data_IF_433584580190
#
_entry.id   IF_433584580190
#
_cell.length_a   1.000
_cell.length_b   1.000
_cell.length_c   1.000
_cell.angle_alpha   90.00
_cell.angle_beta   90.00
_cell.angle_gamma   90.00
#
_symmetry.space_group_name_H-M   'P 1'
#
loop_
_entity.id
_entity.type
_entity.pdbx_description
1 polymer ?
#
# COMPACT_ATOMS: atom_id res chain seq x y z
N UNK A 1 -23.63 24.55 24.85
CA UNK A 1 -22.99 24.14 25.59
C UNK A 1 -23.31 22.51 25.68
N UNK A 2 -21.95 21.82 25.55
CA UNK A 2 -22.49 20.22 25.74
C UNK A 2 -21.20 19.49 25.75
N UNK A 3 -21.02 17.99 26.74
CA UNK A 3 -19.86 17.27 26.36
C UNK A 3 -18.71 17.63 27.28
N UNK A 4 -18.91 18.00 28.19
CA UNK A 4 -17.64 17.72 29.23
C UNK A 4 -18.59 16.67 30.25
N UNK A 5 -17.80 15.40 30.31
CA UNK A 5 -18.01 14.57 31.05
C UNK A 5 -17.82 15.09 32.40
N UNK A 6 -19.06 14.36 33.15
CA UNK A 6 -19.09 14.74 34.56
C UNK A 6 -18.16 13.89 35.60
N UNK A 7 -17.16 14.46 35.92
CA UNK A 7 -16.12 14.30 37.19
C UNK A 7 -15.74 13.05 36.94
N UNK A 8 -14.80 12.21 35.97
CA UNK A 8 -14.38 10.36 36.07
C UNK A 8 -13.90 10.95 37.32
N UNK A 9 -14.52 10.79 38.26
CA UNK A 9 -14.02 9.76 39.39
C UNK A 9 -12.72 9.79 38.97
N UNK A 10 -11.58 9.45 40.04
CA UNK A 10 -10.04 8.58 40.17
C UNK A 10 -10.45 7.36 40.41
N UNK A 11 -11.82 7.25 40.98
CA UNK A 11 -12.32 5.24 41.88
C UNK A 11 -12.30 4.83 40.31
N UNK A 12 -12.89 5.63 39.40
CA UNK A 12 -13.32 4.67 37.91
C UNK A 12 -12.66 3.80 37.10
N UNK A 13 -12.99 2.62 36.96
CA UNK A 13 -12.10 1.34 36.86
C UNK A 13 -11.53 1.42 35.66
N UNK A 14 -11.67 2.37 34.49
CA UNK A 14 -10.87 2.74 33.69
C UNK A 14 -10.12 4.21 33.83
N UNK A 15 -10.37 4.37 34.60
CA UNK A 15 -9.81 6.06 34.84
C UNK A 15 -8.41 6.31 34.17
N UNK A 16 -8.11 5.67 33.95
CA UNK A 16 -6.37 5.71 33.24
C UNK A 16 -6.02 5.56 32.07
N UNK A 17 -7.43 5.64 31.18
CA UNK A 17 -7.98 5.19 30.38
C UNK A 17 -8.56 6.74 29.57
N UNK A 18 -9.58 6.00 30.24
CA UNK A 18 -11.07 7.49 30.07
C UNK A 18 -10.46 8.54 30.13
N UNK A 19 -8.98 9.23 30.95
CA UNK A 19 -8.77 10.39 31.08
C UNK A 19 -8.46 11.13 29.90
N UNK A 20 -7.98 10.18 28.72
CA UNK A 20 -7.07 10.77 27.95
C UNK A 20 -8.52 11.55 26.60
N UNK A 21 -9.40 10.91 27.09
CA UNK A 21 -10.87 11.51 26.12
C UNK A 21 -10.58 10.66 24.89
N UNK A 22 -10.25 9.53 24.89
CA UNK A 22 -9.93 8.64 23.08
C UNK A 22 -11.03 8.03 22.68
N UNK A 23 -12.10 7.89 23.76
CA UNK A 23 -13.43 7.18 23.55
C UNK A 23 -14.75 8.54 24.03
N UNK A 24 -15.77 8.62 23.24
CA UNK A 24 -16.89 10.04 23.76
C UNK A 24 -18.47 9.41 22.87
N UNK A 25 -19.37 9.85 24.35
CA UNK A 25 -20.69 9.50 23.64
C UNK A 25 -21.56 10.25 23.01
N UNK A 26 -21.50 10.51 21.87
CA UNK A 26 -22.06 12.06 21.37
C UNK A 26 -23.14 12.10 20.69
N UNK A 27 -24.02 11.89 21.17
CA UNK A 27 -25.52 12.09 21.27
C UNK A 27 -26.16 10.80 20.48
N UNK A 28 -27.19 11.27 19.57
CA UNK A 28 -27.66 10.59 18.52
C UNK A 28 -27.58 10.96 16.98
N UNK A 29 -27.52 9.75 16.64
CA UNK A 29 -27.90 10.40 15.11
C UNK A 29 -29.38 10.63 14.54
N UNK A 30 -29.52 10.97 13.27
CA UNK A 30 -30.80 11.43 12.57
C UNK A 30 -31.96 10.21 12.66
N UNK A 31 -32.08 9.13 13.16
CA UNK A 31 -32.36 7.91 13.30
C UNK A 31 -32.76 7.77 15.13
N UNK A 32 -32.36 8.45 15.99
CA UNK A 32 -32.00 8.38 17.48
C UNK A 32 -31.33 7.10 18.12
N UNK A 33 -30.67 6.72 17.56
CA UNK A 33 -29.36 5.76 17.99
C UNK A 33 -27.96 6.57 18.22
N UNK A 34 -28.20 5.47 19.66
CA UNK A 34 -26.46 6.29 20.05
C UNK A 34 -25.04 6.39 19.05
N UNK A 35 -24.19 7.32 19.20
CA UNK A 35 -23.31 7.83 18.38
C UNK A 35 -22.13 7.67 19.40
N UNK A 36 -21.00 6.43 19.41
CA UNK A 36 -19.82 6.29 19.83
C UNK A 36 -18.46 6.99 18.93
N UNK A 37 -17.80 8.44 19.39
CA UNK A 37 -16.66 8.49 18.81
C UNK A 37 -15.49 8.15 19.42
N UNK A 38 -14.69 7.74 18.56
CA UNK A 38 -12.98 7.04 18.84
C UNK A 38 -11.99 7.73 17.92
N UNK A 39 -11.34 9.13 19.05
CA UNK A 39 -10.73 9.68 18.42
C UNK A 39 -9.25 9.43 18.31
N UNK A 40 -8.35 9.19 17.29
CA UNK A 40 -7.57 9.20 17.11
C UNK A 40 -6.06 9.76 17.62
N UNK A 41 -6.41 11.00 17.94
CA UNK A 41 -5.05 12.55 18.17
C UNK A 41 -5.33 12.24 19.38
N UNK A 42 -6.16 11.84 20.38
CA UNK A 42 -6.07 11.56 21.97
C UNK A 42 -5.72 10.28 22.33
N UNK A 43 -5.07 9.49 21.63
CA UNK A 43 -3.96 8.58 21.92
C UNK A 43 -2.78 8.70 22.21
N UNK A 44 -2.44 8.99 23.63
CA UNK A 44 -0.94 8.84 23.73
C UNK A 44 -0.14 8.39 23.55
N UNK A 45 1.55 8.66 23.58
CA UNK A 45 1.96 6.95 23.10
C UNK A 45 2.05 6.18 23.80
N UNK A 46 2.17 5.03 23.01
CA UNK A 46 2.31 3.45 23.52
C UNK A 46 2.55 3.18 24.76
N UNK A 47 3.66 3.34 25.59
CA UNK A 47 4.06 3.52 26.76
C UNK A 47 3.17 4.02 27.65
N UNK A 48 2.38 5.22 27.53
CA UNK A 48 1.72 5.66 28.67
C UNK A 48 0.23 4.97 28.54
N UNK A 49 -0.22 4.22 27.66
CA UNK A 49 -1.31 3.64 27.39
C UNK A 49 -1.32 1.95 27.42
N UNK A 50 -2.25 1.31 28.18
CA UNK A 50 -1.98 -0.11 28.02
C UNK A 50 -3.31 -0.67 26.98
N UNK A 51 -2.90 -1.09 25.87
CA UNK A 51 -3.70 -1.40 24.88
C UNK A 51 -4.71 -2.00 24.86
N UNK A 52 -4.59 -3.63 25.98
CA UNK A 52 -5.75 -4.21 26.35
C UNK A 52 -6.69 -3.81 27.34
N UNK A 53 -6.16 -2.80 28.33
CA UNK A 53 -6.96 -1.87 28.54
C UNK A 53 -8.04 -1.22 28.22
N UNK A 54 -7.44 -0.67 27.20
CA UNK A 54 -8.20 0.49 25.75
C UNK A 54 -9.54 -0.73 25.32
N UNK A 55 -8.78 -1.73 25.29
CA UNK A 55 -9.91 -2.83 24.29
C UNK A 55 -11.29 -3.13 25.72
N UNK A 56 -10.92 -3.34 26.70
CA UNK A 56 -11.92 -3.59 27.73
C UNK A 56 -12.50 -2.26 28.14
N UNK A 57 -12.29 -1.11 28.17
CA UNK A 57 -12.97 0.37 28.33
C UNK A 57 -13.66 0.48 26.84
N UNK A 58 -13.38 0.15 25.71
CA UNK A 58 -14.02 0.28 24.78
C UNK A 58 -15.50 -0.95 24.73
N UNK A 59 -15.20 -2.10 25.29
CA UNK A 59 -15.97 -2.74 25.80
C UNK A 59 -17.31 -2.36 26.48
N UNK A 60 -16.59 -1.76 27.91
CA UNK A 60 -17.44 -1.41 29.07
C UNK A 60 -18.36 -0.67 28.34
N UNK A 61 -17.98 0.59 27.45
CA UNK A 61 -18.38 2.00 26.71
C UNK A 61 -19.52 0.95 26.08
N UNK A 62 -19.45 0.66 25.37
CA UNK A 62 -19.87 -0.19 24.11
C UNK A 62 -21.44 -1.08 24.69
N UNK A 63 -20.99 -1.99 25.47
CA UNK A 63 -22.00 -3.00 26.68
C UNK A 63 -22.91 -1.96 27.33
N UNK A 64 -23.14 -1.02 27.29
CA UNK A 64 -24.27 0.26 27.72
C UNK A 64 -25.66 0.67 26.77
N UNK A 65 -24.95 0.11 25.38
CA UNK A 65 -25.24 0.89 24.02
C UNK A 65 -26.23 -0.49 23.20
N UNK A 66 -25.23 -1.77 23.34
CA UNK A 66 -25.07 -2.36 22.38
C UNK A 66 -26.92 -3.62 22.38
N UNK A 67 -27.29 -3.38 22.99
CA UNK A 67 -28.69 -3.77 23.00
C UNK A 67 -29.52 -3.46 22.16
N UNK A 68 -29.47 -1.96 21.91
CA UNK A 68 -30.16 -1.24 20.78
C UNK A 68 -29.00 -0.91 19.56
N UNK A 69 -29.77 -0.36 18.42
CA UNK A 69 -29.15 0.12 17.64
C UNK A 69 -28.35 1.41 17.38
N UNK A 70 -26.87 1.36 17.49
CA UNK A 70 -26.26 2.17 17.75
C UNK A 70 -24.79 2.46 16.41
N UNK A 71 -24.38 3.67 16.45
CA UNK A 71 -23.49 3.93 15.51
C UNK A 71 -21.73 4.46 15.66
N UNK A 72 -20.78 3.93 15.10
CA UNK A 72 -19.28 4.26 15.65
C UNK A 72 -18.65 5.69 14.18
N UNK A 73 -18.29 6.37 15.02
CA UNK A 73 -17.41 7.41 14.22
C UNK A 73 -16.21 7.24 14.78
N UNK A 74 -15.17 7.27 13.76
CA UNK A 74 -13.51 6.94 14.29
C UNK A 74 -12.47 7.99 13.07
N UNK A 75 -12.17 9.00 13.91
CA UNK A 75 -11.83 10.28 13.66
C UNK A 75 -9.99 9.25 13.51
N UNK A 76 -9.58 9.36 11.89
CA UNK A 76 -8.56 9.00 12.14
C UNK A 76 -7.54 10.20 11.73
N UNK A 77 -7.00 10.96 12.79
CA UNK A 77 -5.72 11.74 12.71
C UNK A 77 -5.16 11.60 13.91
N UNK A 78 -3.98 11.95 13.95
CA UNK A 78 -2.82 11.87 15.02
C UNK A 78 -2.02 10.85 14.87
N UNK A 79 -2.53 9.51 14.42
CA UNK A 79 -2.05 8.29 14.70
C UNK A 79 -1.05 8.64 14.05
N UNK A 80 0.27 7.81 14.71
CA UNK A 80 1.84 7.93 14.10
C UNK A 80 2.47 6.61 14.71
N UNK A 81 4.09 6.31 14.42
CA UNK A 81 4.62 5.51 15.04
C UNK A 81 5.21 4.62 16.53
N UNK A 82 4.55 6.27 16.99
CA UNK A 82 4.58 6.41 18.91
C UNK A 82 3.78 6.16 19.52
N UNK A 83 2.28 6.15 18.93
CA UNK A 83 1.08 5.74 19.88
C UNK A 83 0.06 5.14 19.18
N UNK A 84 0.68 4.24 17.97
CA UNK A 84 -0.32 3.28 16.94
C UNK A 84 -0.54 1.81 17.94
N UNK A 85 -1.15 0.86 18.32
CA UNK A 85 -1.65 0.05 18.38
C UNK A 85 -1.10 -1.16 17.73
N UNK A 86 -0.51 -1.95 18.30
CA UNK A 86 0.00 -3.16 17.65
C UNK A 86 -1.30 -3.95 16.68
N UNK A 87 0.00 -4.67 15.87
CA UNK A 87 -1.42 -5.27 14.79
C UNK A 87 -1.70 -6.28 15.43
N UNK A 88 -1.02 -7.09 16.71
CA UNK A 88 -1.63 -7.56 17.39
C UNK A 88 -2.77 -7.31 18.30
N UNK A 89 -2.74 -6.24 18.67
CA UNK A 89 -4.30 -5.50 19.05
C UNK A 89 -5.25 -5.53 18.56
N UNK A 90 -4.55 -5.31 17.00
CA UNK A 90 -5.79 -4.55 16.01
C UNK A 90 -6.60 -5.82 15.98
N UNK A 91 -5.50 -7.42 15.69
CA UNK A 91 -6.24 -8.25 15.20
C UNK A 91 -7.33 -9.17 16.86
N UNK A 92 -6.72 -8.75 17.46
CA UNK A 92 -7.30 -9.23 19.53
C UNK A 92 -8.75 -8.42 19.02
N UNK A 93 -8.51 -7.21 18.87
CA UNK A 93 -9.86 -6.48 19.04
C UNK A 93 -10.71 -6.72 18.14
N UNK A 94 -10.29 -7.02 16.69
CA UNK A 94 -11.18 -7.06 15.52
C UNK A 94 -11.98 -8.88 15.69
N UNK A 95 -11.05 -9.48 16.68
CA UNK A 95 -11.74 -11.25 16.68
C UNK A 95 -12.87 -10.77 18.12
N UNK A 96 -12.59 -10.29 19.04
CA UNK A 96 -13.60 -9.93 20.02
C UNK A 96 -14.65 -9.66 19.35
N UNK A 97 -14.85 -8.45 18.42
CA UNK A 97 -15.80 -7.77 17.41
C UNK A 97 -16.42 -8.88 16.51
N UNK A 98 -16.02 -9.78 15.49
CA UNK A 98 -16.43 -10.68 14.69
C UNK A 98 -16.68 -12.10 15.24
N UNK A 99 -16.67 -12.56 16.65
CA UNK A 99 -16.67 -14.07 16.97
C UNK A 99 -17.79 -14.47 16.75
N UNK A 100 -18.34 -15.07 15.67
CA UNK A 100 -19.58 -15.70 15.38
C UNK A 100 -19.81 -16.48 16.35
N UNK A 101 -21.52 -16.55 16.21
CA UNK A 101 -21.79 -17.79 17.45
C UNK A 101 -21.43 -19.04 17.29
N UNK A 102 -21.41 -19.32 18.64
CA UNK A 102 -21.25 -20.75 19.01
C UNK A 102 -20.57 -21.73 18.14
N UNK A 103 -19.49 -22.35 18.29
CA UNK A 103 -19.11 -23.66 17.90
C UNK A 103 -19.64 -24.44 19.33
N UNK A 104 -21.23 -24.60 19.34
CA UNK A 104 -21.84 -25.38 20.30
C UNK A 104 -21.40 -26.79 19.58
N UNK A 105 -20.92 -27.67 18.99
CA UNK A 105 -20.52 -28.61 18.05
C UNK A 105 -19.86 -29.53 19.03
N UNK A 106 -18.64 -28.89 19.64
CA UNK A 106 -17.59 -29.49 20.54
C UNK A 106 -18.06 -29.71 22.47
N UNK A 107 -19.03 -28.91 22.63
CA UNK A 107 -19.42 -28.68 23.65
C UNK A 107 -20.08 -30.18 24.55
N UNK A 108 -20.76 -30.80 23.55
CA UNK A 108 -21.12 -32.63 23.92
C UNK A 108 -20.52 -33.22 24.67
N UNK A 109 -19.23 -33.11 23.48
CA UNK A 109 -18.05 -34.56 23.95
C UNK A 109 -16.90 -34.16 24.91
N UNK A 110 -17.53 -33.07 26.17
CA UNK A 110 -16.03 -33.06 26.95
C UNK A 110 -16.95 -33.03 28.18
N UNK A 111 -18.04 -32.58 28.70
CA UNK A 111 -18.86 -32.78 29.61
C UNK A 111 -19.83 -33.82 29.82
N UNK A 112 -18.94 -35.48 29.07
CA UNK A 112 -19.24 -36.58 29.40
C UNK A 112 -18.80 -37.23 30.78
N UNK A 113 -17.91 -36.78 31.43
CA UNK A 113 -16.50 -36.88 32.75
C UNK A 113 -17.34 -37.12 33.78
N UNK A 114 -18.22 -38.02 34.20
CA UNK A 114 -19.14 -37.62 35.65
C UNK A 114 -18.21 -37.50 37.00
N UNK A 115 -16.88 -36.55 36.84
CA UNK A 115 -15.96 -36.65 38.36
C UNK A 115 -16.25 -35.15 38.90
N UNK A 116 -16.13 -34.26 37.91
CA UNK A 116 -16.52 -32.53 38.07
C UNK A 116 -17.52 -31.93 38.99
N UNK A 117 -18.47 -32.66 39.60
CA UNK A 117 -19.49 -32.27 40.25
C UNK A 117 -20.04 -31.68 42.04
N UNK A 118 -18.57 -31.43 42.17
CA UNK A 118 -18.45 -31.14 43.81
C UNK A 118 -17.11 -29.99 43.89
N UNK A 119 -17.41 -28.54 43.54
CA UNK A 119 -16.97 -27.71 44.22
C UNK A 119 -17.83 -26.07 44.07
N UNK A 120 -18.21 -25.62 45.13
CA UNK A 120 -17.91 -23.96 44.68
C UNK A 120 -16.84 -23.40 44.17
N UNK A 121 -17.26 -21.66 43.87
CA UNK A 121 -16.84 -20.95 43.77
C UNK A 121 -15.18 -20.80 42.49
N UNK A 122 -15.96 -21.29 41.23
CA UNK A 122 -15.41 -20.87 40.37
C UNK A 122 -16.44 -19.86 39.10
N UNK A 123 -16.76 -18.72 38.91
CA UNK A 123 -17.20 -18.32 37.94
C UNK A 123 -16.29 -18.23 36.75
N UNK A 124 -16.64 -19.09 35.54
CA UNK A 124 -16.33 -18.89 34.36
C UNK A 124 -16.61 -17.93 33.87
N UNK A 125 -15.58 -17.57 33.09
CA UNK A 125 -15.90 -16.37 32.23
C UNK A 125 -16.89 -16.16 31.41
N UNK A 126 -17.70 -15.24 31.16
CA UNK A 126 -19.04 -14.46 30.51
C UNK A 126 -19.31 -15.21 29.18
N UNK A 127 -20.41 -15.38 28.75
CA UNK A 127 -20.57 -15.47 27.60
C UNK A 127 -19.78 -14.05 26.64
N UNK A 128 -19.56 -14.22 25.42
CA UNK A 128 -18.98 -13.23 24.34
C UNK A 128 -19.96 -13.07 23.28
N UNK A 129 -20.70 -11.71 22.87
CA UNK A 129 -21.83 -11.32 22.24
C UNK A 129 -21.98 -10.78 20.62
N UNK A 130 -22.86 -11.49 20.60
CA UNK A 130 -23.20 -11.29 19.13
C UNK A 130 -23.91 -10.05 18.56
N UNK A 131 -24.12 -9.22 19.81
CA UNK A 131 -24.61 -7.31 20.23
C UNK A 131 -24.19 -7.08 19.21
N UNK A 132 -22.82 -6.57 19.45
CA UNK A 132 -21.83 -5.91 18.95
C UNK A 132 -22.27 -5.56 17.43
N UNK A 133 -21.64 -6.57 17.15
CA UNK A 133 -21.08 -6.56 15.54
C UNK A 133 -23.28 -6.49 14.58
N UNK A 134 -24.33 -7.15 15.81
CA UNK A 134 -25.75 -7.52 15.09
C UNK A 134 -26.05 -6.38 15.06
N UNK A 135 -26.19 -5.06 15.95
CA UNK A 135 -27.12 -3.96 16.63
C UNK A 135 -26.00 -2.51 15.96
N UNK A 136 -24.56 -2.73 15.66
CA UNK A 136 -23.73 -1.45 14.81
C UNK A 136 -24.35 -1.16 13.56
N UNK A 137 -24.84 -0.53 12.99
CA UNK A 137 -25.23 0.30 11.88
C UNK A 137 -24.51 1.08 11.21
N UNK A 138 -23.24 1.70 11.44
CA UNK A 138 -22.47 2.34 10.73
C UNK A 138 -21.03 2.55 11.49
N UNK A 139 -19.80 2.20 11.00
CA UNK A 139 -18.75 2.77 11.28
C UNK A 139 -18.26 3.72 10.24
N UNK A 140 -18.32 4.79 10.84
CA UNK A 140 -17.74 6.35 9.84
C UNK A 140 -16.31 6.38 10.18
N UNK A 141 -15.64 6.03 9.46
CA UNK A 141 -14.07 6.46 9.37
C UNK A 141 -14.20 7.50 8.70
N UNK A 142 -13.55 8.67 9.09
CA UNK A 142 -13.36 10.51 8.97
C UNK A 142 -11.41 10.22 8.76
N UNK A 143 -11.29 11.12 7.87
CA UNK A 143 -10.30 11.54 6.88
C UNK A 143 -9.13 9.87 7.08
N UNK A 144 -9.73 9.10 6.06
CA UNK A 144 -9.00 7.80 6.01
C UNK A 144 -7.37 7.10 5.33
N UNK A 145 -6.88 7.08 6.18
CA UNK A 145 -5.17 7.22 5.38
C UNK A 145 -5.58 5.91 4.42
N UNK A 146 -4.27 5.80 3.57
CA UNK A 146 -3.85 4.43 2.74
C UNK A 146 -3.76 3.25 3.34
N UNK A 147 -3.16 3.71 5.16
CA UNK A 147 -2.91 2.55 5.77
C UNK A 147 -4.28 2.08 6.80
N UNK A 148 -5.14 2.76 6.88
CA UNK A 148 -6.41 2.43 7.48
C UNK A 148 -7.27 1.62 6.35
N UNK A 149 -7.03 1.90 5.23
CA UNK A 149 -8.00 0.98 3.43
C UNK A 149 -7.25 -0.01 3.44
N UNK A 150 -5.99 -0.27 3.66
CA UNK A 150 -5.02 -1.37 3.49
C UNK A 150 -5.18 -2.27 4.98
N UNK A 151 -5.08 -1.93 5.72
CA UNK A 151 -5.77 -2.79 7.17
C UNK A 151 -6.93 -3.24 7.07
N UNK A 152 -7.70 -2.64 6.90
CA UNK A 152 -9.35 -3.14 6.33
C UNK A 152 -9.34 -3.89 5.16
N UNK A 153 -8.63 -3.86 4.04
CA UNK A 153 -8.39 -5.14 3.39
C UNK A 153 -7.81 -6.63 3.45
N UNK A 154 -6.70 -6.30 4.83
CA UNK A 154 -5.96 -7.38 5.09
C UNK A 154 -6.60 -8.04 6.20
N UNK A 155 -7.22 -7.19 7.04
CA UNK A 155 -8.01 -8.05 8.00
C UNK A 155 -9.77 -8.63 7.29
N UNK A 156 -9.79 -8.60 5.97
CA UNK A 156 -11.14 -8.54 5.06
C UNK A 156 -11.42 -10.37 5.28
N UNK A 157 -10.25 -11.17 5.51
CA UNK A 157 -11.08 -12.68 5.51
C UNK A 157 -11.20 -13.15 6.87
N UNK A 158 -11.36 -12.20 7.96
CA UNK A 158 -11.80 -11.92 9.27
C UNK A 158 -13.21 -11.55 8.97
N UNK A 159 -13.49 -10.57 8.28
CA UNK A 159 -14.78 -10.11 8.27
C UNK A 159 -15.80 -10.69 7.72
N UNK A 160 -17.02 -10.42 8.23
CA UNK A 160 -18.11 -11.11 8.04
C UNK A 160 -18.68 -10.09 6.93
N UNK A 161 -18.77 -10.43 5.52
CA UNK A 161 -19.68 -9.32 4.84
C UNK A 161 -20.62 -8.59 4.82
N UNK A 162 -21.34 -9.26 5.93
CA UNK A 162 -22.52 -8.59 6.37
C UNK A 162 -21.70 -7.06 7.19
N UNK A 163 -20.55 -7.38 7.81
CA UNK A 163 -20.03 -6.46 8.85
C UNK A 163 -19.24 -5.23 7.99
N UNK A 164 -18.66 -5.96 7.00
CA UNK A 164 -17.85 -5.08 5.77
C UNK A 164 -18.78 -4.02 5.27
N UNK A 165 -20.11 -4.17 4.94
CA UNK A 165 -21.15 -3.16 4.27
C UNK A 165 -21.18 -1.93 5.09
N UNK A 166 -20.88 -2.44 6.42
CA UNK A 166 -21.17 -0.95 7.43
C UNK A 166 -19.99 -0.11 7.57
N UNK A 167 -18.88 -0.19 7.25
CA UNK A 167 -17.96 0.51 6.98
C UNK A 167 -18.01 1.68 6.12
N UNK A 168 -18.19 2.58 6.61
CA UNK A 168 -18.10 4.24 5.35
C UNK A 168 -16.85 4.92 5.59
N UNK A 169 -16.32 5.40 4.30
CA UNK A 169 -15.41 6.27 4.28
C UNK A 169 -15.86 7.61 3.94
N UNK A 170 -15.30 8.73 5.06
CA UNK A 170 -15.27 10.44 4.55
C UNK A 170 -13.79 10.77 4.26
N UNK A 171 -14.02 11.34 3.75
CA UNK A 171 -12.59 12.09 3.13
C UNK A 171 -12.84 13.44 4.13
N UNK A 172 -13.83 13.68 4.17
CA UNK A 172 -14.14 15.33 4.85
C UNK A 172 -15.01 15.30 6.04
N UNK A 173 -15.51 16.50 6.69
CA UNK A 173 -16.28 15.98 7.86
C UNK A 173 -18.14 16.89 7.04
N UNK A 174 -17.97 17.19 6.24
CA UNK A 174 -19.12 18.28 5.45
C UNK A 174 -19.70 17.10 5.05
N UNK A 175 -19.26 15.40 5.06
CA UNK A 175 -19.56 13.87 4.34
C UNK A 175 -20.45 13.46 5.46
N UNK A 176 -20.04 13.98 7.04
CA UNK A 176 -20.78 13.57 7.97
C UNK A 176 -21.97 14.32 8.13
N UNK A 177 -22.48 15.38 7.33
CA UNK A 177 -23.68 16.22 8.21
C UNK A 177 -25.16 15.40 7.58
N UNK A 178 -24.93 14.79 6.53
CA UNK A 178 -26.10 13.90 5.70
C UNK A 178 -26.52 12.84 6.49
N UNK A 179 -25.72 12.38 7.58
CA UNK A 179 -25.92 10.90 8.14
C UNK A 179 -25.78 11.10 9.74
N UNK A 180 -25.30 12.56 10.26
CA UNK A 180 -25.27 12.48 11.43
C UNK A 180 -25.76 14.07 11.49
N UNK A 181 -26.30 14.04 13.08
CA UNK A 181 -26.38 15.41 13.99
C UNK A 181 -25.30 16.05 14.37
N UNK A 182 -24.50 16.88 13.24
CA UNK A 182 -23.35 17.73 13.77
C UNK A 182 -23.08 18.16 14.78
N UNK A 183 -24.56 18.53 15.46
CA UNK A 183 -24.51 19.96 16.22
C UNK A 183 -23.78 19.30 17.52
N UNK A 184 -24.62 17.94 17.59
CA UNK A 184 -24.26 16.80 18.76
C UNK A 184 -22.93 16.34 18.87
N UNK A 185 -22.19 16.42 17.65
CA UNK A 185 -20.71 15.87 17.59
C UNK A 185 -19.50 16.37 18.10
N UNK A 186 -19.23 15.80 19.46
CA UNK A 186 -17.80 16.59 19.76
C UNK A 186 -16.79 16.10 19.01
N UNK A 187 -16.52 16.75 18.08
CA UNK A 187 -15.03 16.78 16.90
C UNK A 187 -13.55 17.41 17.88
N UNK A 188 -12.91 16.45 17.76
CA UNK A 188 -11.56 17.36 18.32
C UNK A 188 -11.22 18.33 17.58
N UNK A 189 -10.45 19.44 18.57
CA UNK A 189 -10.11 20.73 17.46
C UNK A 189 -9.08 20.73 16.39
N UNK A 190 -8.59 19.21 16.75
CA UNK A 190 -7.23 18.86 16.14
C UNK A 190 -7.76 18.59 14.54
N UNK A 191 -9.02 17.49 15.17
CA UNK A 191 -9.65 16.87 13.32
C UNK A 191 -10.66 18.32 12.61
N UNK A 192 -11.01 19.07 13.04
CA UNK A 192 -11.54 20.33 12.21
C UNK A 192 -10.26 21.71 11.60
N UNK A 193 -8.79 21.17 12.55
CA UNK A 193 -8.20 21.87 11.81
C UNK A 193 -7.31 21.15 10.63
N UNK A 194 -7.43 20.23 10.65
CA UNK A 194 -7.03 19.12 9.54
C UNK A 194 -8.17 19.01 8.42
N UNK A 195 -9.11 19.26 8.80
CA UNK A 195 -10.35 18.82 7.76
C UNK A 195 -10.36 20.37 6.88
N UNK A 196 -10.06 21.33 7.44
CA UNK A 196 -9.58 22.99 6.92
C UNK A 196 -8.55 22.88 5.82
N UNK A 197 -7.83 21.91 6.21
CA UNK A 197 -6.34 21.87 5.52
C UNK A 197 -6.65 21.18 4.29
N UNK A 198 -7.51 19.69 4.28
CA UNK A 198 -7.80 19.24 3.53
C UNK A 198 -8.49 19.54 2.37
N UNK A 199 -9.40 21.28 2.92
CA UNK A 199 -10.77 21.50 2.09
C UNK A 199 -10.10 22.62 1.68
N UNK A 200 -8.67 23.25 1.96
CA UNK A 200 -8.20 24.46 1.47
C UNK A 200 -7.35 24.12 0.29
N UNK A 201 -6.82 22.42 0.29
CA UNK A 201 -6.01 22.31 -1.31
C UNK A 201 -6.75 21.82 -1.70
N UNK A 202 -7.90 21.33 -1.79
CA UNK A 202 -9.30 20.52 -2.88
C UNK A 202 -9.72 21.77 -3.49
N UNK A 203 -9.79 23.19 -3.09
CA UNK A 203 -10.92 23.99 -3.56
C UNK A 203 -9.63 25.39 -4.33
N UNK A 204 -8.58 24.60 -4.08
CA UNK A 204 -7.31 25.76 -5.09
C UNK A 204 -7.17 26.88 -4.68
N UNK A 205 -8.00 27.53 -3.31
CA UNK A 205 -7.81 28.21 -2.63
C UNK A 205 -6.56 28.09 -2.03
N UNK A 206 -5.74 29.18 -3.02
CA UNK A 206 -4.40 29.42 -2.58
C UNK A 206 -4.67 30.24 -1.01
N UNK A 207 -3.80 29.53 0.24
CA UNK A 207 -3.65 30.01 1.09
C UNK A 207 -3.04 31.65 0.88
N UNK A 208 -3.29 32.75 1.86
CA UNK A 208 -2.56 33.86 1.68
C UNK A 208 -1.25 34.14 1.15
N UNK A 209 -0.95 34.71 0.33
CA UNK A 209 0.82 34.73 0.25
C UNK A 209 1.30 34.59 1.63
N UNK A 210 1.58 34.17 2.70
CA UNK A 210 2.92 33.43 2.62
C UNK A 210 4.22 33.45 1.44
N UNK A 211 5.09 34.55 1.53
CA UNK A 211 5.48 34.42 0.37
C UNK A 211 6.37 33.16 0.45
N UNK A 212 5.87 31.64 -0.35
CA UNK A 212 6.00 30.76 -0.55
C UNK A 212 7.26 30.99 -1.59
N UNK A 213 8.58 30.60 -1.61
CA UNK A 213 9.47 31.19 -2.24
C UNK A 213 9.11 30.79 -3.92
N UNK A 214 9.05 31.45 -5.26
CA UNK A 214 8.65 30.48 -6.29
C UNK A 214 9.74 29.03 -6.26
N UNK A 215 8.50 28.18 -6.93
CA UNK A 215 8.80 27.00 -6.58
C UNK A 215 10.63 26.33 -7.03
N UNK A 216 11.45 26.17 -5.67
CA UNK A 216 12.94 26.62 -5.87
C UNK A 216 13.31 25.73 -6.63
N UNK A 217 13.91 25.80 -8.09
CA UNK A 217 14.27 25.22 -8.82
C UNK A 217 15.21 23.65 -8.52
N UNK A 218 15.23 22.41 -8.73
CA UNK A 218 15.78 21.41 -7.89
C UNK A 218 17.18 21.50 -7.67
N UNK A 219 17.77 21.27 -6.55
CA UNK A 219 19.07 21.30 -6.64
C UNK A 219 19.31 20.20 -7.96
N UNK A 220 20.84 21.07 -8.08
CA UNK A 220 21.70 19.96 -8.95
C UNK A 220 21.95 18.14 -8.70
N UNK A 221 21.67 18.60 -7.54
CA UNK A 221 21.61 16.55 -6.58
C UNK A 221 20.36 16.29 -6.38
N UNK A 222 18.91 17.08 -6.55
CA UNK A 222 17.57 16.75 -5.82
C UNK A 222 17.14 14.98 -6.64
N UNK A 223 17.25 14.48 -5.16
CA UNK A 223 16.95 12.94 -6.24
C UNK A 223 15.37 12.20 -5.64
N UNK A 224 14.46 13.12 -4.40
CA UNK A 224 13.26 13.38 -4.67
C UNK A 224 12.32 14.05 -5.22
N UNK A 225 11.05 13.76 -5.62
CA UNK A 225 10.28 14.85 -6.47
C UNK A 225 10.08 15.08 -7.66
N UNK A 226 11.70 14.49 -8.35
CA UNK A 226 12.07 14.80 -9.46
C UNK A 226 12.00 13.31 -10.30
N UNK A 227 11.90 13.74 -12.01
CA UNK A 227 11.26 12.60 -13.09
C UNK A 227 12.55 11.79 -12.97
N UNK A 228 12.45 10.19 -13.49
CA UNK A 228 13.11 9.25 -14.13
C UNK A 228 13.94 9.98 -14.65
N UNK A 229 13.85 11.00 -15.83
CA UNK A 229 14.52 11.40 -16.53
C UNK A 229 15.91 12.69 -16.44
N UNK A 230 15.16 13.57 -15.04
CA UNK A 230 16.13 14.29 -14.87
C UNK A 230 17.20 13.44 -13.90
N UNK A 231 16.73 12.47 -12.95
CA UNK A 231 17.38 11.06 -12.38
C UNK A 231 18.74 10.94 -13.46
N UNK A 232 18.46 10.55 -14.67
CA UNK A 232 19.13 9.86 -15.97
C UNK A 232 20.49 10.99 -16.20
N UNK A 233 20.14 12.23 -16.40
CA UNK A 233 20.82 13.48 -16.74
C UNK A 233 21.07 13.66 -15.90
N UNK A 234 21.02 13.89 -14.69
CA UNK A 234 22.11 14.17 -13.71
C UNK A 234 23.42 13.24 -12.81
N UNK A 235 22.60 11.95 -13.15
CA UNK A 235 23.67 10.67 -12.48
C UNK A 235 24.20 9.97 -14.11
N UNK A 236 24.91 11.04 -14.90
CA UNK A 236 25.83 10.19 -15.71
C UNK A 236 24.86 9.27 -16.46
N UNK A 237 24.00 9.23 -17.08
CA UNK A 237 22.91 8.53 -17.92
C UNK A 237 22.17 7.23 -17.15
N UNK A 238 23.16 6.87 -15.93
CA UNK A 238 22.40 5.88 -15.44
C UNK A 238 20.79 5.48 -15.05
N UNK A 239 20.39 4.39 -15.67
CA UNK A 239 18.60 3.90 -15.71
C UNK A 239 18.31 3.94 -14.00
N UNK A 240 19.19 3.54 -13.75
CA UNK A 240 18.80 3.15 -11.87
C UNK A 240 19.20 4.00 -10.74
N UNK A 241 18.10 4.75 -10.39
CA UNK A 241 18.40 5.81 -9.24
C UNK A 241 19.16 5.80 -8.46
N UNK A 242 19.80 6.81 -7.84
CA UNK A 242 21.44 6.34 -6.85
C UNK A 242 20.31 5.94 -5.78
N UNK A 243 19.06 6.48 -5.72
CA UNK A 243 18.15 6.35 -4.01
C UNK A 243 17.29 4.85 -4.10
N UNK A 244 17.45 4.21 -5.34
CA UNK A 244 16.62 2.84 -5.27
C UNK A 244 18.11 2.19 -5.34
N UNK A 245 18.98 2.42 -5.96
CA UNK A 245 20.64 1.31 -6.20
C UNK A 245 20.63 0.88 -4.54
N UNK A 246 20.91 1.95 -3.61
CA UNK A 246 22.03 2.20 -2.67
C UNK A 246 20.95 0.93 -1.66
N UNK A 247 19.68 2.11 -1.64
CA UNK A 247 18.39 1.33 -0.68
C UNK A 247 18.61 -0.71 -1.02
N UNK A 248 18.38 -0.82 -2.07
CA UNK A 248 17.74 -2.65 -3.03
C UNK A 248 19.63 -3.40 -2.24
N UNK A 249 20.36 -2.69 -2.59
CA UNK A 249 21.81 -3.45 -2.33
C UNK A 249 22.02 -3.40 -1.00
N UNK A 250 21.65 -2.39 -0.26
CA UNK A 250 21.71 -2.24 1.71
C UNK A 250 21.14 -3.48 2.09
N UNK A 251 19.50 -3.59 1.58
CA UNK A 251 18.24 -4.27 2.23
C UNK A 251 18.89 -5.88 1.45
N UNK A 252 19.36 -6.06 0.46
CA UNK A 252 20.20 -7.50 -0.15
C UNK A 252 21.13 -8.09 0.74
N UNK A 253 21.97 -7.27 1.12
CA UNK A 253 23.28 -7.57 2.52
C UNK A 253 23.08 -7.80 3.64
N UNK A 254 21.65 -7.18 3.77
CA UNK A 254 21.66 -7.09 5.86
C UNK A 254 20.18 -7.30 5.78
N UNK A 255 18.89 -7.03 5.35
CA UNK A 255 17.86 -7.00 5.38
C UNK A 255 16.85 -8.13 5.03
N UNK A 256 17.23 -8.81 4.12
CA UNK A 256 16.52 -10.34 3.60
C UNK A 256 15.69 -11.02 4.49
N UNK A 257 15.88 -11.20 5.92
CA UNK A 257 15.63 -12.11 6.74
C UNK A 257 15.00 -11.08 7.47
N UNK A 258 15.03 -10.04 7.95
CA UNK A 258 14.08 -8.90 8.85
C UNK A 258 12.46 -9.09 8.72
N UNK A 259 12.32 -9.62 9.06
CA UNK A 259 10.67 -9.65 10.15
C UNK A 259 9.68 -8.35 9.94
N UNK A 260 8.81 -8.62 9.15
CA UNK A 260 8.21 -7.04 8.37
C UNK A 260 8.83 -6.31 7.19
N UNK A 261 9.77 -6.44 6.61
CA UNK A 261 10.79 -5.81 5.66
C UNK A 261 9.49 -4.98 4.69
N UNK A 262 9.03 -3.84 4.64
CA UNK A 262 8.37 -3.37 3.94
C UNK A 262 7.38 -2.81 4.79
N UNK A 263 6.84 -3.87 5.58
CA UNK A 263 5.60 -3.40 6.72
C UNK A 263 5.70 -2.97 7.55
N UNK A 264 6.99 -3.00 8.31
CA UNK A 264 7.04 -1.87 9.18
C UNK A 264 7.34 -0.62 9.46
N UNK A 265 6.84 0.50 9.94
CA UNK A 265 6.90 1.82 9.61
C UNK A 265 8.71 2.42 10.86
N UNK A 266 9.25 3.31 9.90
CA UNK A 266 10.34 3.84 10.38
C UNK A 266 9.89 4.55 11.00
N UNK A 267 11.51 5.80 11.67
CA UNK A 267 10.87 7.34 12.18
C UNK A 267 10.70 8.30 11.40
N UNK A 268 9.89 9.40 10.89
CA UNK A 268 9.86 10.10 10.40
C UNK A 268 10.39 11.35 10.12
N UNK A 269 11.59 11.40 11.21
CA UNK A 269 12.06 12.23 11.32
C UNK A 269 13.35 12.00 10.48
N UNK A 270 13.68 10.59 10.91
CA UNK A 270 14.87 10.56 10.27
C UNK A 270 14.68 9.96 8.74
N UNK A 271 13.50 9.54 8.09
CA UNK A 271 13.11 9.52 6.73
C UNK A 271 13.34 10.85 6.03
N UNK A 272 12.51 11.74 6.72
CA UNK A 272 13.00 13.11 6.18
C UNK A 272 14.72 13.90 5.90
N UNK A 273 15.34 13.30 7.16
CA UNK A 273 16.69 13.57 7.19
C UNK A 273 17.35 13.09 6.07
N UNK A 274 16.87 11.71 5.84
CA UNK A 274 18.50 10.76 4.52
C UNK A 274 17.38 11.43 3.24
N UNK A 275 16.08 11.94 3.12
CA UNK A 275 15.57 12.79 2.10
C UNK A 275 16.37 14.04 1.10
N UNK A 276 16.54 14.43 2.96
CA UNK A 276 17.23 16.25 2.83
C UNK A 276 18.98 15.35 2.38
N UNK A 277 19.31 14.80 3.19
CA UNK A 277 20.66 14.32 2.81
C UNK A 277 20.96 13.88 1.03
N UNK A 278 20.40 13.08 0.89
CA UNK A 278 20.05 12.86 -0.62
C UNK A 278 19.92 13.74 -1.94
N UNK A 279 18.97 14.60 -1.59
CA UNK A 279 18.69 15.38 -2.19
C UNK A 279 19.87 16.81 -2.14
N UNK A 280 20.64 17.05 -1.07
CA UNK A 280 22.25 17.41 -0.92
C UNK A 280 23.36 16.45 -1.73
N UNK A 281 23.16 15.35 -1.90
CA UNK A 281 24.19 14.79 -2.92
C UNK A 281 25.01 14.38 -1.86
N UNK A 282 24.72 14.01 -0.28
CA UNK A 282 25.52 13.75 0.78
C UNK A 282 25.18 12.73 1.06
N UNK A 283 26.34 11.67 1.38
CA UNK A 283 26.41 10.20 1.36
C UNK A 283 25.36 9.99 2.17
N UNK A 284 25.03 8.96 2.56
CA UNK A 284 24.31 8.05 3.54
C UNK A 284 24.44 7.06 4.07
N UNK A 285 25.28 6.45 5.38
CA UNK A 285 25.31 5.11 5.57
C UNK A 285 23.91 4.93 6.57
N UNK A 286 23.32 3.39 5.90
CA UNK A 286 22.54 3.10 7.00
C UNK A 286 22.42 2.68 8.06
N UNK A 287 24.02 1.92 8.04
CA UNK A 287 24.38 1.53 10.05
C UNK A 287 23.87 2.28 10.61
N UNK A 288 24.50 4.02 10.38
CA UNK A 288 24.35 4.90 11.75
C UNK A 288 23.02 5.30 11.98
N UNK A 289 21.95 4.83 11.65
CA UNK A 289 20.61 4.95 12.12
C UNK A 289 20.16 3.34 12.67
N UNK A 290 20.92 2.18 12.80
CA UNK A 290 20.59 1.13 13.45
C UNK A 290 19.11 0.91 13.21
N UNK A 291 18.38 1.12 12.67
CA UNK A 291 17.02 0.43 12.14
C UNK A 291 16.82 -0.14 10.53
N UNK A 292 17.31 -1.22 10.38
CA UNK A 292 16.75 -1.61 8.68
C UNK A 292 15.42 -1.74 8.05
N UNK A 293 14.43 -1.42 8.80
CA UNK A 293 13.12 -0.78 8.23
C UNK A 293 13.49 0.48 7.62
N UNK A 294 14.31 1.69 7.99
CA UNK A 294 14.28 3.09 7.48
C UNK A 294 14.88 2.35 5.74
N UNK A 295 15.78 1.94 4.89
CA UNK A 295 16.31 1.82 3.88
C UNK A 295 14.76 1.29 2.65
N UNK A 296 14.13 0.52 3.87
CA UNK A 296 12.84 0.17 3.28
C UNK A 296 11.62 0.97 3.02
N UNK A 297 11.70 2.01 3.74
CA UNK A 297 10.82 3.54 3.90
C UNK A 297 11.30 4.51 2.58
N UNK A 298 12.37 4.45 2.23
CA UNK A 298 12.96 5.42 1.91
C UNK A 298 12.64 4.82 0.39
N UNK A 299 12.98 3.57 -0.10
CA UNK A 299 12.84 2.91 -0.94
C UNK A 299 11.57 3.48 -1.67
N UNK A 300 10.64 2.68 -0.86
CA UNK A 300 8.80 3.20 -0.69
C UNK A 300 8.41 4.94 -1.09
N UNK A 301 9.01 5.62 -0.60
CA UNK A 301 9.07 7.01 -0.40
C UNK A 301 9.52 7.28 -1.78
N UNK A 302 10.68 7.19 -2.14
CA UNK A 302 11.58 7.74 -3.29
C UNK A 302 9.87 7.41 -5.10
N UNK A 303 9.79 6.23 -4.63
CA UNK A 303 8.54 5.75 -5.44
C UNK A 303 7.56 6.08 -5.33
N UNK A 304 6.74 7.12 -4.36
CA UNK A 304 5.64 7.42 -4.43
C UNK A 304 5.86 9.19 -4.39
N UNK A 305 6.93 9.53 -4.26
CA UNK A 305 7.38 10.97 -4.92
C UNK A 305 7.70 11.33 -5.80
N UNK A 306 7.77 10.23 -7.08
CA UNK A 306 7.79 10.41 -8.53
C UNK A 306 7.14 10.98 -8.86
N UNK A 307 6.82 12.46 -10.00
CA UNK A 307 6.04 13.44 -10.05
C UNK A 307 4.87 12.10 -11.30
N UNK A 308 4.95 11.37 -11.63
CA UNK A 308 4.35 10.33 -12.71
C UNK A 308 4.58 9.08 -11.42
N UNK A 309 3.71 7.84 -11.45
CA UNK A 309 4.04 6.51 -11.15
C UNK A 309 4.81 6.28 -11.91
N UNK A 310 5.22 5.11 -11.04
CA UNK A 310 6.60 3.75 -12.25
C UNK A 310 5.71 3.63 -13.23
N UNK A 311 4.63 2.77 -13.16
CA UNK A 311 3.82 2.22 -13.90
C UNK A 311 3.33 3.26 -15.11
N UNK A 312 3.57 4.72 -14.99
CA UNK A 312 2.92 5.72 -15.81
C UNK A 312 1.03 5.75 -15.57
N UNK A 313 0.76 6.86 -16.08
CA UNK A 313 -0.52 6.82 -15.48
C UNK A 313 -1.22 5.92 -17.13
N UNK A 314 -0.95 5.92 -18.47
CA UNK A 314 -1.57 5.01 -19.71
C UNK A 314 -1.24 3.55 -19.31
N UNK A 315 -0.78 3.55 -18.35
CA UNK A 315 -1.46 1.79 -17.67
C UNK A 315 -2.64 1.39 -16.75
N UNK A 316 -2.96 2.96 -16.16
CA UNK A 316 -3.51 2.64 -14.99
C UNK A 316 -5.10 1.85 -15.83
N UNK A 317 -5.72 2.10 -16.37
CA UNK A 317 -6.95 1.46 -16.87
C UNK A 317 -6.79 -0.14 -17.47
N UNK A 318 -5.81 0.13 -17.97
CA UNK A 318 -5.34 -1.42 -18.68
C UNK A 318 -5.35 -2.54 -17.29
N UNK A 319 -4.20 -1.79 -16.30
CA UNK A 319 -3.94 -2.52 -15.06
C UNK A 319 -5.43 -3.07 -13.94
N UNK A 320 -6.28 -2.23 -13.87
CA UNK A 320 -7.84 -2.08 -13.50
C UNK A 320 -8.38 -3.36 -14.38
N UNK A 321 -8.42 -3.94 -15.73
CA UNK A 321 -8.73 -4.25 -16.83
C UNK A 321 -8.16 -6.19 -16.35
N UNK A 322 -7.20 -6.08 -15.22
CA UNK A 322 -6.45 -7.20 -15.25
C UNK A 322 -7.75 -8.28 -14.38
N UNK A 323 -8.18 -8.18 -13.96
CA UNK A 323 -9.25 -9.18 -13.06
C UNK A 323 -10.39 -9.18 -13.83
N UNK A 324 -10.60 -8.86 -14.78
CA UNK A 324 -11.51 -9.42 -15.85
C UNK A 324 -10.68 -10.23 -17.07
N UNK A 325 -9.51 -10.45 -17.17
CA UNK A 325 -8.80 -11.64 -17.90
C UNK A 325 -8.69 -12.52 -17.40
N UNK A 326 -9.05 -14.01 -17.85
CA UNK A 326 -8.97 -14.97 -17.59
C UNK A 326 -7.77 -15.78 -16.78
N UNK A 327 -7.49 -16.56 -15.63
CA UNK A 327 -6.40 -16.54 -14.95
C UNK A 327 -4.81 -16.89 -15.05
N UNK A 328 -5.59 -17.83 -16.16
CA UNK A 328 -4.33 -18.47 -17.06
C UNK A 328 -3.42 -17.56 -18.01
N UNK A 329 -4.22 -16.66 -18.70
CA UNK A 329 -3.70 -15.36 -19.01
C UNK A 329 -3.21 -14.05 -18.59
N UNK A 330 -3.36 -14.28 -17.58
CA UNK A 330 -3.01 -12.92 -16.38
C UNK A 330 -1.73 -12.58 -16.54
N UNK A 331 -0.42 -13.56 -16.51
CA UNK A 331 0.76 -13.20 -16.78
C UNK A 331 1.23 -12.43 -17.86
N UNK A 332 0.50 -13.49 -19.09
CA UNK A 332 0.36 -12.97 -20.63
C UNK A 332 0.08 -11.59 -21.00
N UNK A 333 -1.56 -11.09 -20.23
CA UNK A 333 -1.75 -9.82 -19.78
C UNK A 333 -0.92 -8.83 -19.51
N UNK A 334 -0.24 -9.33 -17.98
CA UNK A 334 0.75 -8.36 -17.42
C UNK A 334 2.05 -7.87 -18.46
N UNK A 335 2.44 -9.35 -19.13
CA UNK A 335 3.99 -8.84 -19.87
C UNK A 335 3.11 -7.99 -21.18
N UNK A 336 2.12 -8.38 -21.57
CA UNK A 336 1.42 -7.19 -22.45
C UNK A 336 1.86 -5.47 -22.23
N UNK A 337 1.02 -5.46 -20.89
CA UNK A 337 0.81 -3.67 -20.21
C UNK A 337 2.43 -3.19 -20.40
N UNK A 338 3.11 -4.16 -20.08
CA UNK A 338 4.59 -3.76 -19.62
C UNK A 338 5.21 -3.47 -20.88
N UNK A 339 4.99 -4.23 -21.99
CA UNK A 339 6.08 -3.21 -23.12
C UNK A 339 5.34 -2.15 -23.95
N UNK A 340 4.38 -1.81 -23.24
CA UNK A 340 3.72 0.05 -23.21
C UNK A 340 4.47 0.48 -22.50
N UNK A 341 5.22 0.15 -21.49
CA UNK A 341 6.10 1.29 -20.35
C UNK A 341 7.21 1.85 -21.33
N UNK A 342 7.49 2.80 -21.12
CA UNK A 342 8.86 3.79 -21.68
C UNK A 342 10.16 2.81 -20.71
N UNK A 343 11.37 2.52 -22.20
CA UNK A 343 12.18 2.02 -21.64
C UNK A 343 12.96 2.12 -19.95
N UNK A 344 13.24 3.26 -19.75
CA UNK A 344 13.42 4.02 -18.72
C UNK A 344 12.39 3.66 -17.49
N UNK A 345 10.85 3.55 -17.27
CA UNK A 345 10.29 2.76 -16.27
C UNK A 345 10.60 1.71 -16.20
N UNK A 346 10.49 1.15 -17.62
CA UNK A 346 10.66 -0.96 -17.73
C UNK A 346 11.68 -1.15 -16.84
N UNK A 347 12.91 -0.88 -17.33
CA UNK A 347 14.55 -1.09 -16.88
C UNK A 347 14.20 -0.65 -14.88
N UNK A 348 14.17 0.48 -14.83
CA UNK A 348 13.82 0.62 -13.03
C UNK A 348 12.96 -0.16 -12.42
N UNK A 349 11.37 -0.33 -13.07
CA UNK A 349 10.50 -1.59 -12.27
C UNK A 349 11.18 -3.26 -12.61
N UNK A 350 11.67 -3.23 -13.54
CA UNK A 350 12.20 -4.76 -13.48
C UNK A 350 13.47 -4.88 -12.38
N UNK A 351 14.29 -3.91 -12.07
CA UNK A 351 15.10 -4.25 -10.99
C UNK A 351 14.86 -4.08 -9.57
N UNK A 352 13.82 -3.29 -9.40
CA UNK A 352 13.07 -3.61 -7.94
C UNK A 352 11.98 -4.62 -8.33
N UNK A 353 11.49 -4.82 -9.03
CA UNK A 353 10.15 -6.47 -8.88
C UNK A 353 11.67 -7.46 -8.79
N UNK A 354 12.69 -7.57 -9.01
CA UNK A 354 13.51 -9.03 -9.13
C UNK A 354 14.22 -8.70 -7.84
N UNK A 355 14.36 -7.80 -7.12
CA UNK A 355 14.84 -7.52 -5.81
C UNK A 355 13.26 -7.99 -4.99
N UNK A 356 12.20 -7.29 -5.48
CA UNK A 356 10.96 -7.84 -4.42
C UNK A 356 10.26 -9.51 -4.53
N UNK A 357 11.13 -9.71 -5.93
CA UNK A 357 11.30 -11.42 -5.89
C UNK A 357 11.96 -12.18 -4.85
N UNK A 358 13.42 -11.56 -4.67
CA UNK A 358 14.38 -11.97 -3.75
C UNK A 358 14.07 -12.31 -2.31
N UNK A 359 13.53 -10.68 -2.12
CA UNK A 359 12.39 -10.91 -0.56
C UNK A 359 11.43 -11.75 -0.37
N UNK A 360 10.56 -12.10 -1.30
CA UNK A 360 9.35 -13.10 -1.07
C UNK A 360 9.81 -14.23 -1.07
N UNK A 361 11.17 -14.87 -1.97
CA UNK A 361 11.42 -16.15 -1.48
C UNK A 361 12.27 -16.68 -0.48
N UNK A 362 12.68 -15.52 0.22
CA UNK A 362 13.72 -15.39 1.85
C UNK A 362 11.98 -14.99 2.80
N UNK A 363 10.60 -15.19 2.34
CA UNK A 363 9.32 -15.42 3.47
C UNK A 363 9.33 -16.28 4.62
N UNK A 364 9.83 -17.34 4.90
CA UNK A 364 9.90 -18.30 5.81
C UNK A 364 11.03 -17.44 7.12
N UNK A 365 11.23 -16.90 6.53
CA UNK A 365 12.09 -15.79 8.18
C UNK A 365 11.16 -14.52 7.97
N UNK A 366 11.59 -13.38 6.59
CA UNK A 366 11.14 -11.99 6.98
C UNK A 366 9.37 -11.91 7.17
N UNK A 367 8.80 -13.54 6.54
CA UNK A 367 7.06 -13.18 6.65
C UNK A 367 6.40 -12.35 5.26
N UNK A 368 6.89 -12.34 4.25
CA UNK A 368 6.82 -11.54 3.42
C UNK A 368 6.45 -11.72 2.01
N UNK A 369 5.12 -12.95 2.02
CA UNK A 369 5.12 -13.50 0.86
C UNK A 369 4.86 -11.78 -0.48
N UNK A 370 4.79 -12.49 -1.95
CA UNK A 370 4.11 -11.93 -2.69
C UNK A 370 3.04 -11.41 -2.81
N UNK A 371 2.22 -11.43 -2.19
CA UNK A 371 0.68 -10.77 -1.75
C UNK A 371 1.29 -9.76 -0.91
N UNK A 372 1.67 -10.15 0.44
CA UNK A 372 2.38 -9.19 1.43
C UNK A 372 3.17 -7.94 0.93
N UNK A 373 4.06 -8.20 -0.11
CA UNK A 373 4.70 -7.29 -0.78
C UNK A 373 3.58 -6.36 -1.64
N UNK A 374 2.98 -6.84 -2.77
CA UNK A 374 2.04 -6.34 -3.47
C UNK A 374 1.00 -5.36 -2.42
N UNK A 375 0.79 -5.76 -1.11
CA UNK A 375 -0.16 -4.87 -0.46
C UNK A 375 0.37 -3.65 -0.01
N UNK A 376 1.94 -3.44 0.22
CA UNK A 376 3.02 -2.59 0.50
C UNK A 376 3.07 -1.75 -0.67
N UNK A 377 3.04 -2.71 -1.78
CA UNK A 377 4.01 -1.67 -3.08
C UNK A 377 2.81 -1.19 -3.94
N UNK A 378 1.53 -1.79 -4.72
CA UNK A 378 1.03 -1.79 -5.46
C UNK A 378 0.67 -0.29 -5.42
N UNK A 379 0.25 1.07 -4.78
CA UNK A 379 0.26 2.12 -4.43
C UNK A 379 1.39 3.46 -4.33
N UNK A 380 2.25 2.44 -4.57
CA UNK A 380 3.45 3.42 -4.49
C UNK A 380 4.51 3.28 -5.92
N UNK A 381 3.46 2.25 -7.01
CA UNK A 381 3.80 2.23 -8.31
C UNK A 381 2.51 2.81 -9.23
N UNK A 382 1.44 3.03 -8.99
CA UNK A 382 0.26 2.88 -9.80
C UNK A 382 -0.75 3.91 -8.97
N UNK A 383 -1.27 5.04 -9.33
CA UNK A 383 -1.83 5.89 -8.64
C UNK A 383 -2.80 6.53 -10.07
N UNK A 384 -4.24 7.04 -10.15
CA UNK A 384 -5.15 8.05 -11.20
C UNK A 384 -4.39 9.07 -11.21
N UNK A 385 -4.47 9.86 -12.50
CA UNK A 385 -4.15 11.50 -13.03
C UNK A 385 -4.57 12.09 -12.37
N UNK A 386 -5.88 11.58 -11.63
CA UNK A 386 -6.99 12.85 -11.04
C UNK A 386 -7.19 11.96 -9.35
N UNK A 387 -6.89 13.00 -8.14
CA UNK A 387 -7.40 12.60 -7.16
C UNK A 387 -7.52 10.76 -6.30
N UNK A 388 -7.83 10.46 -5.62
CA UNK A 388 -7.14 9.06 -5.14
C UNK A 388 -7.66 7.96 -5.44
N UNK A 389 -7.16 6.83 -5.83
CA UNK A 389 -7.46 5.60 -6.24
C UNK A 389 -8.71 5.20 -5.01
N UNK A 390 -9.45 4.85 -5.87
CA UNK A 390 -11.30 4.24 -5.76
C UNK A 390 -10.43 3.29 -4.59
N UNK A 391 -11.13 2.50 -3.73
CA UNK A 391 -11.17 1.47 -3.15
C UNK A 391 -11.50 0.29 -3.75
N UNK A 392 -12.13 0.11 -5.15
CA UNK A 392 -12.45 -1.36 -6.31
C UNK A 392 -11.05 -1.04 -6.78
N UNK A 393 -10.01 0.44 -6.86
CA UNK A 393 -8.99 -0.47 -7.54
C UNK A 393 -7.89 -1.16 -7.15
N UNK A 394 -8.07 -0.70 -5.51
CA UNK A 394 -6.59 -1.77 -4.42
C UNK A 394 -7.02 -3.05 -5.51
N UNK A 395 -8.02 -3.62 -5.58
CA UNK A 395 -7.78 -5.26 -5.65
C UNK A 395 -7.21 -5.63 -6.86
N UNK A 396 -7.77 -4.93 -8.09
CA UNK A 396 -6.72 -5.22 -9.51
C UNK A 396 -5.02 -5.05 -9.10
N UNK A 397 -5.15 -3.63 -8.73
CA UNK A 397 -3.75 -2.89 -8.82
C UNK A 397 -2.76 -4.19 -7.85
N UNK A 398 -3.09 -4.50 -6.83
CA UNK A 398 -2.36 -5.37 -6.03
C UNK A 398 -2.35 -6.65 -6.41
N UNK A 399 -3.40 -6.84 -7.36
CA UNK A 399 -3.07 -8.07 -7.95
C UNK A 399 -2.36 -8.30 -9.40
N UNK A 400 -2.03 -7.33 -10.13
CA UNK A 400 -1.36 -6.78 -10.85
C UNK A 400 0.27 -7.04 -10.10
N UNK A 401 0.37 -6.20 -9.30
CA UNK A 401 1.72 -5.98 -8.65
C UNK A 401 2.26 -7.64 -8.30
N UNK A 402 0.99 -8.27 -7.30
CA UNK A 402 1.07 -9.48 -6.99
C UNK A 402 2.34 -10.61 -7.86
N UNK A 403 1.24 -10.36 -9.18
CA UNK A 403 1.23 -11.21 -10.34
C UNK A 403 2.94 -11.03 -10.84
N UNK A 404 3.21 -9.42 -11.05
CA UNK A 404 4.44 -9.14 -11.62
C UNK A 404 5.82 -10.02 -10.30
N UNK A 405 5.77 -9.82 -8.82
CA UNK A 405 6.53 -10.60 -7.89
C UNK A 405 6.46 -11.70 -8.11
N UNK A 406 5.52 -12.88 -7.95
CA UNK A 406 5.40 -14.30 -8.03
C UNK A 406 5.81 -14.59 -9.37
N UNK A 407 5.43 -14.22 -10.47
CA UNK A 407 6.05 -14.81 -11.68
C UNK A 407 7.14 -13.48 -12.38
N UNK A 408 8.29 -13.17 -11.71
CA UNK A 408 9.08 -12.23 -12.02
C UNK A 408 9.64 -12.87 -13.10
N UNK A 409 10.50 -13.61 -12.71
CA UNK A 409 11.28 -14.48 -14.04
C UNK A 409 10.70 -14.89 -15.46
N UNK A 410 9.41 -15.53 -15.15
CA UNK A 410 8.27 -15.30 -16.55
C UNK A 410 7.96 -14.15 -16.72
N UNK A 411 7.86 -13.25 -16.24
CA UNK A 411 7.47 -11.61 -16.75
C UNK A 411 8.59 -11.00 -17.77
N UNK A 412 9.25 -10.89 -16.98
CA UNK A 412 10.91 -9.74 -17.60
C UNK A 412 11.74 -10.81 -18.16
N UNK A 413 11.78 -12.25 -18.30
CA UNK A 413 12.54 -12.98 -19.39
C UNK A 413 11.99 -12.42 -20.67
N UNK A 414 13.09 -12.08 -21.38
CA UNK A 414 13.01 -11.98 -22.54
C UNK A 414 12.24 -12.99 -23.73
N UNK A 415 11.28 -12.82 -24.58
CA UNK A 415 10.91 -13.84 -25.04
C UNK A 415 11.79 -14.78 -26.05
N UNK A 416 11.59 -15.92 -26.06
CA UNK A 416 12.39 -17.11 -26.49
C UNK A 416 11.88 -17.20 -28.26
N UNK A 417 12.68 -16.54 -29.04
CA UNK A 417 12.44 -16.61 -30.21
C UNK A 417 11.43 -18.12 -31.11
N UNK A 418 9.99 -17.95 -31.46
CA UNK A 418 9.67 -19.07 -31.63
C UNK A 418 10.34 -20.05 -32.79
N UNK A 419 10.59 -21.01 -32.49
CA UNK A 419 10.75 -21.91 -33.67
C UNK A 419 12.63 -22.42 -33.63
N UNK A 420 12.76 -23.44 -32.33
CA UNK A 420 13.67 -24.06 -32.67
C UNK A 420 13.25 -25.71 -31.57
N UNK A 421 12.32 -26.13 -31.59
CA UNK A 421 12.02 -27.42 -31.24
C UNK A 421 11.82 -28.17 -32.35
N UNK A 422 12.90 -29.60 -32.36
CA UNK A 422 13.05 -30.13 -33.27
C UNK A 422 14.14 -30.35 -34.63
N UNK A 423 15.35 -30.67 -33.77
CA UNK A 423 15.57 -31.87 -34.49
C UNK A 423 16.78 -32.96 -33.92
N UNK A 424 16.55 -34.19 -34.07
CA UNK A 424 17.75 -34.77 -32.70
C UNK A 424 19.03 -35.19 -34.39
N UNK A 425 20.03 -35.40 -33.83
CA UNK A 425 21.39 -35.58 -33.66
C UNK A 425 21.58 -36.77 -35.47
N UNK A 426 22.31 -36.74 -36.57
CA UNK A 426 22.51 -37.46 -36.94
C UNK A 426 24.30 -37.56 -37.21
N UNK A 427 24.31 -39.08 -36.77
CA UNK A 427 26.09 -39.29 -37.27
C UNK A 427 25.89 -39.64 -38.70
N UNK A 428 27.25 -39.53 -39.86
CA UNK A 428 27.81 -40.53 -40.46
C UNK A 428 28.97 -39.67 -41.78
N UNK A 429 29.79 -40.48 -41.70
CA UNK A 429 31.02 -40.90 -42.59
C UNK A 429 31.50 -39.54 -43.39
N UNK A 430 32.80 -39.94 -43.26
CA UNK A 430 34.12 -39.04 -44.61
C UNK A 430 33.52 -38.24 -45.49
N UNK A 431 34.25 -37.93 -45.46
CA UNK A 431 36.10 -38.01 -46.26
C UNK A 431 36.76 -36.23 -46.60
N UNK A 432 37.98 -36.13 -46.65
CA UNK A 432 38.83 -35.66 -46.55
C UNK A 432 39.20 -35.06 -47.58
N UNK A 433 39.61 -33.22 -47.31
CA UNK A 433 40.64 -32.46 -47.89
C UNK A 433 40.27 -31.78 -49.39
N UNK A 434 40.99 -30.99 -49.98
CA UNK A 434 42.52 -30.25 -49.63
C UNK A 434 42.70 -28.99 -49.73
N UNK A 435 43.98 -28.33 -49.59
CA UNK A 435 44.56 -27.15 -49.02
C UNK A 435 44.44 -26.24 -50.38
N UNK A 436 45.03 -24.77 -50.19
CA UNK A 436 44.84 -23.64 -51.44
C UNK A 436 46.28 -23.31 -51.84
N UNK A 437 46.40 -23.57 -53.10
CA UNK A 437 47.37 -22.42 -53.82
C UNK A 437 46.71 -22.08 -55.31
N UNK A 438 47.44 -21.54 -56.02
CA UNK A 438 47.91 -19.79 -56.06
C UNK A 438 47.76 -19.32 -57.11
N UNK A 439 47.57 -17.74 -56.97
CA UNK A 439 48.62 -16.58 -57.81
C UNK A 439 48.30 -16.52 -59.48
N UNK A 440 47.98 -15.38 -60.36
CA UNK A 440 47.36 -13.93 -60.06
C UNK A 440 47.10 -13.14 -60.88
N UNK A 441 46.89 -12.10 -60.71
CA UNK A 441 47.16 -10.62 -61.26
C UNK A 441 46.44 -10.47 -62.72
N UNK A 442 45.53 -9.49 -63.06
CA UNK A 442 46.11 -8.43 -64.54
C UNK A 442 44.83 -7.36 -64.24
N UNK A 443 45.15 -5.92 -63.69
CA UNK A 443 44.51 -4.42 -64.04
C UNK A 443 43.42 -4.32 -64.89
N UNK A 444 42.70 -3.18 -65.29
CA UNK A 444 42.91 -2.06 -64.80
C UNK A 444 42.06 -1.18 -64.66
N UNK A 445 42.02 0.48 -64.45
CA UNK A 445 41.20 1.78 -65.26
C UNK A 445 39.07 1.65 -64.83
N UNK A 446 38.67 2.25 -64.88
CA UNK A 446 38.72 4.23 -65.20
C UNK A 446 37.71 4.75 -65.49
N UNK A 447 37.15 5.85 -64.65
CA UNK A 447 36.49 7.20 -65.32
C UNK A 447 34.93 7.17 -65.44
N UNK A 448 34.26 8.10 -65.00
CA UNK A 448 33.02 9.12 -65.19
C UNK A 448 31.62 8.31 -65.33
N UNK A 449 30.75 9.37 -65.05
CA UNK A 449 29.80 9.49 -65.45
C UNK A 449 29.01 10.25 -66.46
N UNK A 450 28.19 9.73 -67.26
CA UNK A 450 26.83 10.77 -67.33
C UNK A 450 25.01 9.78 -66.62
N UNK A 451 24.45 10.45 -67.17
CA UNK A 451 23.29 11.35 -66.49
C UNK A 451 22.08 11.22 -67.37
N UNK A 452 20.72 11.37 -66.73
CA UNK A 452 19.70 11.78 -67.49
C UNK A 452 19.14 10.84 -68.63
N UNK A 453 17.19 10.89 -68.72
CA UNK A 453 16.14 11.23 -68.42
C UNK A 453 15.36 10.36 -68.85
N UNK A 454 14.45 10.51 -68.97
CA UNK A 454 12.90 10.74 -67.26
C UNK A 454 11.64 9.95 -67.58
N UNK A 455 10.90 10.07 -66.42
CA UNK A 455 9.14 8.94 -66.93
C UNK A 455 8.20 9.69 -66.26
N UNK A 456 6.83 9.38 -67.39
CA UNK A 456 5.73 10.31 -66.89
C UNK A 456 4.65 9.51 -67.03
N UNK A 457 3.21 9.64 -65.87
CA UNK A 457 2.19 9.08 -65.56
C UNK A 457 2.03 8.13 -65.28
N UNK A 458 0.53 7.60 -64.94
CA UNK A 458 0.10 8.34 -64.32
C UNK A 458 -0.71 6.70 -63.55
N UNK A 459 -1.64 7.26 -62.54
CA UNK A 459 -3.45 6.39 -62.68
C UNK A 459 -3.09 4.79 -61.69
N UNK A 460 -3.83 4.51 -60.68
CA UNK A 460 -5.42 5.07 -60.22
C UNK A 460 -5.96 4.76 -59.16
N UNK A 461 -6.53 5.50 -58.34
CA UNK A 461 -7.92 5.18 -57.44
C UNK A 461 -8.05 3.92 -56.82
N UNK A 462 -9.14 3.37 -55.84
CA UNK A 462 -10.18 4.28 -54.87
C UNK A 462 -10.60 2.99 -54.22
N UNK A 463 -11.51 3.69 -52.86
CA UNK A 463 -11.75 4.88 -52.33
C UNK A 463 -11.24 4.81 -50.84
N UNK A 464 -11.88 5.53 -49.82
CA UNK A 464 -12.86 6.14 -49.42
C UNK A 464 -12.70 7.03 -48.56
#
# INVERSE_FOLDING_TARGET
MAGQDPALSTSHPFYDVARHGILQVAGDDRFGRRVVTFSCCRMPPSHELDHQRLLEYLKYTLDQYVENDYTIVYFHYGLNSRNKPSLGWLQSAYKEFDRKDGDLTMWPRLVSNSKLKRSSHLSLPKYWDYRYKKNLKALYVVHPTSFIKVLWNILKPLISHKFGKKVIYFNYLSELHEHLKYDQLVIPPEVLRYDEKLQSLHEGRTPPPTKTPPPRPPLPTQQFGVSLQYLKDKNQGELIPPVLRFTVTYLREKGLRTEGLFRRSASVQTVREIQRLYNQGKPVNFDDYGDIHIPAVILKTFLRELPQPLLTFQAYEQILGITCVESSLRVTGCRQILRSLPEHNYVVLRYLMGFLHAVSRESIFNKMNSSNLACVFGLNLIWPSQGVSSLSALVPLNMFTELLIEYYEKIFSTPEAPGEHGLAPWEQGSRAAPLQEAVPRTQATGLTKPTLPPSPLMAARRRL
#
